data_IF_960069121062
#
_entry.id   IF_960069121062
#
_cell.length_a   1.000
_cell.length_b   1.000
_cell.length_c   1.000
_cell.angle_alpha   90.00
_cell.angle_beta   90.00
_cell.angle_gamma   90.00
#
_symmetry.space_group_name_H-M   'P 1'
#
loop_
_entity.id
_entity.type
_entity.pdbx_description
1 polymer ?
#
# COMPACT_ATOMS: atom_id res chain seq x y z
N UNK A 1 14.84 -6.80 3.33
CA UNK A 1 13.83 -6.91 4.47
C UNK A 1 13.50 -5.38 4.44
N UNK A 2 11.77 -5.25 4.41
CA UNK A 2 10.95 -4.63 4.52
C UNK A 2 10.31 -4.75 5.29
N UNK A 3 9.18 -3.65 6.13
CA UNK A 3 8.56 -3.75 7.22
C UNK A 3 7.11 -4.39 6.66
N UNK A 4 6.81 -4.97 6.86
CA UNK A 4 5.14 -5.50 6.76
C UNK A 4 3.94 -5.27 7.63
N UNK A 5 3.04 -4.63 6.97
CA UNK A 5 1.68 -4.07 7.48
C UNK A 5 0.77 -5.11 7.05
N UNK A 6 -0.02 -5.71 8.25
CA UNK A 6 -0.90 -6.84 8.05
C UNK A 6 -2.45 -6.14 7.81
N UNK A 7 -2.99 -5.98 7.18
CA UNK A 7 -4.53 -5.86 6.71
C UNK A 7 -5.21 -7.07 6.70
N UNK A 8 -7.10 -6.18 6.74
CA UNK A 8 -7.71 -7.50 6.87
C UNK A 8 -7.73 -8.15 5.67
N UNK A 9 -8.16 -9.34 5.64
CA UNK A 9 -8.38 -9.80 3.78
C UNK A 9 -9.59 -9.05 3.12
N UNK A 10 -10.43 -8.13 4.02
CA UNK A 10 -11.85 -8.01 3.35
C UNK A 10 -11.21 -6.57 2.72
N UNK A 11 -10.30 -6.20 2.78
CA UNK A 11 -9.59 -4.83 2.16
C UNK A 11 -9.30 -5.86 0.67
N UNK A 12 -9.36 -6.79 0.39
CA UNK A 12 -8.87 -7.16 -1.24
C UNK A 12 -7.22 -7.10 -1.00
N UNK A 13 -6.30 -7.32 -0.27
CA UNK A 13 -4.94 -7.30 -0.06
C UNK A 13 -4.65 -8.25 0.92
N UNK A 14 -3.16 -8.96 0.86
CA UNK A 14 -2.63 -9.30 1.42
C UNK A 14 -1.65 -8.56 2.26
N UNK A 15 -0.77 -8.82 3.22
CA UNK A 15 -0.13 -8.05 4.06
C UNK A 15 1.07 -7.19 3.10
N UNK A 16 0.85 -5.76 3.43
CA UNK A 16 1.78 -4.78 2.54
C UNK A 16 3.35 -4.64 3.09
N UNK A 17 3.94 -5.21 2.38
CA UNK A 17 5.43 -5.08 2.27
C UNK A 17 5.70 -3.61 1.84
N UNK A 18 6.35 -2.93 2.58
CA UNK A 18 7.18 -1.77 2.19
C UNK A 18 9.03 -2.30 1.57
N UNK A 19 8.94 -1.60 0.37
CA UNK A 19 10.28 -1.71 -0.13
C UNK A 19 10.99 -0.72 -0.44
N UNK A 20 10.47 0.74 -0.08
CA UNK A 20 11.59 2.05 0.44
C UNK A 20 10.73 2.89 0.84
N UNK A 21 11.54 3.97 0.60
CA UNK A 21 11.11 5.18 1.38
C UNK A 21 12.14 5.88 0.17
N UNK A 22 11.81 6.79 -0.83
CA UNK A 22 12.21 7.50 -2.11
C UNK A 22 12.09 8.95 -2.23
N UNK A 23 12.76 9.87 -2.36
CA UNK A 23 12.20 11.13 -2.66
C UNK A 23 10.42 11.77 -2.14
N UNK A 24 10.66 11.26 -0.84
CA UNK A 24 9.57 11.67 -0.51
C UNK A 24 8.00 11.01 -0.66
N UNK A 25 8.02 9.83 -1.12
CA UNK A 25 7.02 8.64 -0.99
C UNK A 25 7.86 7.59 -0.97
N UNK A 26 6.63 6.89 -0.45
CA UNK A 26 7.02 5.31 0.19
C UNK A 26 6.30 4.05 -0.87
N UNK A 27 7.21 3.35 -1.64
CA UNK A 27 7.28 2.41 -2.27
C UNK A 27 6.93 0.88 -1.48
N UNK A 28 5.80 0.15 -2.15
CA UNK A 28 4.85 -0.96 -1.31
C UNK A 28 4.60 -1.82 -2.24
N UNK A 29 4.48 -2.78 -1.89
CA UNK A 29 3.90 -4.04 -2.87
C UNK A 29 2.97 -4.84 -1.89
N UNK A 30 1.54 -5.38 -2.53
CA UNK A 30 0.78 -5.86 -1.54
C UNK A 30 0.42 -7.42 -2.43
N UNK A 31 0.04 -8.46 -1.92
CA UNK A 31 -0.75 -9.64 -2.99
C UNK A 31 -2.23 -9.15 -2.79
N UNK A 32 -3.25 -9.68 -3.86
CA UNK A 32 -4.47 -9.18 -4.19
C UNK A 32 -4.98 -9.78 -3.69
N UNK A 33 -6.07 -10.56 -3.22
CA UNK A 33 -6.67 -11.41 -2.58
C UNK A 33 -7.92 -11.47 -3.46
N UNK A 34 -8.60 -10.88 -3.86
CA UNK A 34 -9.62 -10.89 -4.59
C UNK A 34 -9.61 -10.78 -5.95
N UNK A 35 -10.67 -10.56 -6.59
CA UNK A 35 -10.90 -10.85 -8.23
C UNK A 35 -11.71 -9.05 -8.63
N UNK A 36 -10.78 -8.36 -8.11
CA UNK A 36 -10.54 -7.18 -8.49
C UNK A 36 -9.21 -6.07 -7.73
N UNK A 37 -8.79 -5.48 -8.28
CA UNK A 37 -8.19 -3.99 -7.83
C UNK A 37 -8.51 -2.90 -8.32
N UNK A 38 -8.90 -1.84 -7.39
CA UNK A 38 -9.06 -0.72 -7.64
C UNK A 38 -7.96 0.37 -6.60
N UNK A 39 -7.19 1.77 -7.32
CA UNK A 39 -6.72 1.94 -6.49
C UNK A 39 -7.15 3.90 -6.69
N UNK A 40 -7.52 5.02 -6.11
CA UNK A 40 -7.23 6.17 -6.31
C UNK A 40 -6.18 6.89 -5.13
N UNK A 41 -6.43 8.00 -5.76
CA UNK A 41 -4.81 9.02 -4.39
C UNK A 41 -3.58 8.61 -4.76
N UNK A 42 -3.24 7.38 -4.71
CA UNK A 42 -1.71 6.96 -4.86
C UNK A 42 -2.21 6.35 -6.39
N UNK A 43 -0.08 6.46 -7.32
CA UNK A 43 -0.29 5.66 -8.02
C UNK A 43 -0.17 3.47 -7.65
N UNK A 44 -0.46 3.12 -8.33
CA UNK A 44 -0.80 1.77 -8.52
C UNK A 44 -0.32 1.04 -10.00
N UNK A 45 -0.21 0.16 -9.64
CA UNK A 45 0.05 -0.64 -10.58
C UNK A 45 0.34 -2.16 -10.73
N UNK A 46 0.47 -3.24 -11.50
CA UNK A 46 1.03 -4.73 -11.53
C UNK A 46 2.42 -4.56 -11.20
N UNK A 47 2.75 -5.58 -10.27
CA UNK A 47 4.15 -5.86 -9.20
C UNK A 47 4.05 -7.57 -9.19
N UNK A 48 5.36 -8.11 -8.69
CA UNK A 48 5.49 -8.86 -8.15
C UNK A 48 5.80 -8.66 -6.48
N UNK A 49 5.63 -9.67 -5.75
CA UNK A 49 5.49 -9.67 -4.16
C UNK A 49 6.98 -10.47 -3.89
N UNK A 50 6.93 -10.14 -2.48
CA UNK A 50 8.98 -10.44 -2.67
C UNK A 50 8.50 -12.50 -2.24
N UNK A 51 7.30 -12.86 -2.03
CA UNK A 51 6.94 -14.21 -2.08
C UNK A 51 6.95 -14.62 -3.71
N UNK A 52 7.16 -13.99 -5.09
CA UNK A 52 7.22 -14.37 -5.91
C UNK A 52 6.03 -14.77 -6.42
N UNK A 53 4.99 -14.24 -5.88
CA UNK A 53 3.50 -14.14 -6.16
C UNK A 53 3.16 -13.00 -7.16
N UNK A 54 2.09 -12.91 -7.95
CA UNK A 54 1.37 -11.30 -7.83
C UNK A 54 0.55 -10.04 -7.43
N UNK A 55 1.18 -9.44 -7.20
CA UNK A 55 0.20 -8.35 -6.31
C UNK A 55 0.31 -7.34 -7.41
N UNK A 56 -0.16 -5.81 -6.58
CA UNK A 56 0.10 -4.39 -6.63
C UNK A 56 1.28 -3.82 -5.89
N UNK A 57 1.87 -2.87 -7.22
CA UNK A 57 2.75 -2.42 -6.50
C UNK A 57 1.74 -0.99 -6.23
N UNK A 58 2.09 0.09 -5.09
CA UNK A 58 1.56 1.03 -4.46
C UNK A 58 2.78 1.99 -4.30
N UNK A 59 2.70 3.45 -4.58
CA UNK A 59 3.57 4.25 -4.44
C UNK A 59 2.55 5.86 -4.24
N UNK A 60 2.95 6.49 -3.27
CA UNK A 60 2.46 7.22 -2.64
C UNK A 60 3.15 8.19 -1.87
N UNK A 61 2.61 9.68 -2.50
CA UNK A 61 3.45 10.79 -1.63
C UNK A 61 3.19 11.21 -0.16
N UNK A 62 3.94 12.09 0.70
CA UNK A 62 3.83 12.55 1.57
C UNK A 62 2.30 13.30 1.92
N UNK A 63 1.15 12.96 2.79
CA UNK A 63 0.19 13.41 3.06
C UNK A 63 -1.11 13.05 1.34
N UNK A 64 -0.52 12.15 1.08
CA UNK A 64 -1.56 11.18 0.32
C UNK A 64 -2.39 10.48 0.60
N UNK A 65 -4.15 10.65 0.70
CA UNK A 65 -4.78 9.50 0.69
C UNK A 65 -5.26 8.19 -0.29
N UNK A 66 -4.77 7.48 -0.29
CA UNK A 66 -5.67 6.22 -1.25
C UNK A 66 -6.51 5.47 -0.65
N UNK A 67 -7.43 5.61 -1.76
CA UNK A 67 -8.78 4.42 -1.30
C UNK A 67 -8.30 3.29 -2.07
N UNK A 68 -8.23 2.28 -1.46
CA UNK A 68 -8.11 0.74 -1.95
C UNK A 68 -9.63 0.21 -2.11
N UNK A 69 -9.59 -0.55 -3.45
CA UNK A 69 -10.87 -1.51 -3.45
C UNK A 69 -11.93 -1.11 -2.79
N UNK A 70 -12.09 0.57 -2.71
CA UNK A 70 -13.18 1.42 -1.88
C UNK A 70 -14.01 0.57 -0.50
N UNK A 71 -12.99 -0.25 0.09
CA UNK A 71 -12.79 -0.97 1.45
C UNK A 71 -11.93 -0.08 2.17
N UNK A 72 -10.36 0.32 2.14
CA UNK A 72 -9.30 0.80 2.93
C UNK A 72 -8.86 2.27 2.52
N UNK A 73 -8.88 2.78 3.22
CA UNK A 73 -7.98 4.37 3.24
C UNK A 73 -6.39 3.84 3.54
N UNK A 74 -5.66 4.68 2.62
CA UNK A 74 -4.40 4.54 2.81
C UNK A 74 -3.55 5.90 3.02
N UNK A 75 -3.39 6.33 4.36
CA UNK A 75 -2.74 7.49 4.17
C UNK A 75 -1.40 7.47 4.80
N UNK A 76 -0.05 8.44 3.82
CA UNK A 76 1.02 8.65 3.98
C UNK A 76 1.14 9.54 5.28
N UNK A 77 0.89 9.88 6.76
CA UNK A 77 0.67 11.04 7.51
C UNK A 77 2.04 11.90 7.29
N UNK A 78 3.28 10.53 7.64
CA UNK A 78 4.31 11.84 7.48
C UNK A 78 5.76 11.02 7.17
N UNK A 79 6.78 11.32 6.22
CA UNK A 79 7.92 10.81 6.54
C UNK A 79 8.98 11.64 6.78
N UNK A 80 9.59 10.92 7.41
CA UNK A 80 11.27 11.43 7.91
C UNK A 80 12.18 10.18 7.54
N UNK A 81 13.11 10.77 7.03
CA UNK A 81 14.18 10.05 6.34
C UNK A 81 13.82 8.62 5.66
N UNK A 82 13.86 7.54 6.25
CA UNK A 82 13.75 6.42 5.70
C UNK A 82 12.29 5.42 7.04
N UNK A 83 12.09 6.47 7.15
CA UNK A 83 10.66 6.33 8.34
C UNK A 83 9.54 6.56 7.92
N UNK A 84 8.06 6.23 7.77
CA UNK A 84 6.68 6.87 7.28
C UNK A 84 5.61 6.24 8.36
N UNK A 85 5.16 6.84 8.36
CA UNK A 85 4.01 7.07 9.61
C UNK A 85 2.44 6.73 8.45
N UNK A 86 2.48 5.46 8.01
CA UNK A 86 1.17 4.88 7.43
C UNK A 86 -0.05 4.79 8.81
N UNK A 87 -1.00 5.48 8.26
CA UNK A 87 -2.85 5.13 8.72
C UNK A 87 -3.28 4.73 8.05
N UNK A 88 -4.37 3.43 8.38
CA UNK A 88 -5.04 2.57 7.55
C UNK A 88 -6.08 2.34 8.30
N UNK A 89 -7.34 2.39 7.79
CA UNK A 89 -8.98 2.68 8.25
C UNK A 89 -9.67 1.99 7.14
N UNK A 90 -10.70 1.69 7.57
CA UNK A 90 -12.06 1.48 6.53
C UNK A 90 -12.51 2.41 5.60
N UNK A 91 -12.40 2.40 4.35
CA UNK A 91 -13.45 3.43 3.40
C UNK A 91 -14.80 3.54 3.97
N UNK A 92 -15.27 4.40 3.86
CA UNK A 92 -16.50 5.11 3.79
C UNK A 92 -17.59 4.63 3.21
#
# INVERSE_FOLDING_TARGET
MGDVVTVPETYGLGPIEVLGITDGAVEMVAPVTGSGFSVSGCSGGGAVSSGGGGGVGLNCDEGSVATINDAMTLEVVEIQDTTAVLRIEPAA
#
